data_IF_737025573745
#
_entry.id   IF_737025573745
#
_cell.length_a   1.000
_cell.length_b   1.000
_cell.length_c   1.000
_cell.angle_alpha   90.00
_cell.angle_beta   90.00
_cell.angle_gamma   90.00
#
_symmetry.space_group_name_H-M   'P 1'
#
loop_
_entity.id
_entity.type
_entity.pdbx_description
1 polymer ?
#
# COMPACT_ATOMS: atom_id res chain seq x y z
N UNK A 1 4.94 1.82 22.54
CA UNK A 1 5.56 2.61 23.76
C UNK A 1 6.87 2.16 23.91
N UNK A 2 8.02 3.27 23.38
CA UNK A 2 9.23 3.03 22.97
C UNK A 2 9.67 3.38 24.39
N UNK A 3 10.93 2.70 25.51
CA UNK A 3 11.08 2.97 26.83
C UNK A 3 12.66 3.80 26.27
N UNK A 4 13.07 4.43 26.72
CA UNK A 4 14.03 5.07 26.39
C UNK A 4 15.04 4.56 28.11
N UNK A 5 16.07 3.93 27.99
CA UNK A 5 17.80 4.37 28.57
C UNK A 5 18.74 3.45 28.37
N UNK A 6 19.95 4.01 28.23
CA UNK A 6 20.97 3.36 28.00
C UNK A 6 21.40 2.84 29.45
N UNK A 7 22.30 2.02 29.62
CA UNK A 7 23.03 1.42 30.53
C UNK A 7 24.32 0.53 30.41
N UNK A 8 25.13 0.66 31.21
CA UNK A 8 26.38 -0.24 30.75
C UNK A 8 26.49 -1.62 31.75
N UNK A 9 26.38 -2.86 31.28
CA UNK A 9 26.51 -3.70 31.78
C UNK A 9 25.00 -4.26 31.77
N UNK A 10 24.94 -5.14 33.25
CA UNK A 10 23.42 -6.08 32.96
C UNK A 10 22.09 -5.15 32.81
N UNK A 11 22.39 -3.89 32.09
CA UNK A 11 20.46 -2.65 31.62
C UNK A 11 20.88 -3.22 30.24
N UNK A 12 21.78 -4.41 29.57
CA UNK A 12 21.66 -4.67 28.16
C UNK A 12 20.87 -5.48 27.81
N UNK A 13 19.78 -4.43 26.58
CA UNK A 13 18.64 -5.08 26.43
C UNK A 13 18.65 -6.76 25.96
N UNK A 14 18.12 -7.24 26.62
CA UNK A 14 18.61 -8.73 26.15
C UNK A 14 17.32 -8.93 25.54
N UNK A 15 17.53 -9.03 24.15
CA UNK A 15 16.44 -9.75 23.22
C UNK A 15 16.82 -11.11 23.13
N UNK A 16 16.66 -11.92 24.27
CA UNK A 16 16.90 -13.70 24.45
C UNK A 16 15.58 -14.50 23.49
N UNK A 17 14.29 -13.56 22.91
CA UNK A 17 13.74 -13.96 22.47
C UNK A 17 13.67 -13.84 21.01
N UNK A 18 13.19 -14.37 19.77
CA UNK A 18 12.80 -13.86 18.72
C UNK A 18 12.20 -12.94 18.52
N UNK A 19 12.40 -12.15 17.44
CA UNK A 19 12.00 -10.89 16.83
C UNK A 19 11.35 -11.15 15.81
N UNK A 20 9.59 -10.61 15.68
CA UNK A 20 9.17 -10.95 14.44
C UNK A 20 8.38 -10.04 13.93
N UNK A 21 8.20 -9.81 12.65
CA UNK A 21 7.28 -8.94 12.14
C UNK A 21 5.58 -9.50 11.99
N UNK A 22 4.88 -9.06 13.03
CA UNK A 22 3.45 -10.02 12.68
C UNK A 22 2.56 -9.09 11.59
N UNK A 23 2.13 -9.73 11.08
CA UNK A 23 1.02 -8.80 10.34
C UNK A 23 -0.39 -9.77 10.58
N UNK A 24 -1.46 -8.87 10.10
CA UNK A 24 -2.92 -9.52 10.37
C UNK A 24 -3.60 -8.97 9.04
N UNK A 25 -4.69 -9.98 8.34
CA UNK A 25 -5.01 -9.93 7.46
C UNK A 25 -6.41 -10.00 7.55
N UNK A 26 -7.03 -9.04 8.24
CA UNK A 26 -8.85 -9.04 8.38
C UNK A 26 -9.85 -9.01 7.49
N UNK A 27 -10.32 -10.25 7.40
CA UNK A 27 -11.64 -10.55 6.35
C UNK A 27 -12.81 -10.05 6.88
N UNK A 28 -14.02 -9.40 5.74
CA UNK A 28 -15.53 -9.21 6.34
C UNK A 28 -16.35 -10.49 6.92
N UNK A 29 -15.45 -11.73 6.20
CA UNK A 29 -15.97 -12.89 6.37
C UNK A 29 -16.09 -13.34 7.92
N UNK A 30 -15.84 -12.12 8.64
CA UNK A 30 -14.95 -12.47 9.82
C UNK A 30 -13.83 -13.79 10.33
N UNK A 31 -12.66 -13.77 8.91
CA UNK A 31 -11.71 -14.42 9.36
C UNK A 31 -10.19 -13.26 9.20
N UNK A 32 -9.72 -13.45 10.33
CA UNK A 32 -8.31 -12.98 11.03
C UNK A 32 -7.31 -13.74 10.86
N UNK A 33 -6.29 -13.75 9.63
CA UNK A 33 -5.01 -14.48 9.48
C UNK A 33 -4.03 -13.69 9.67
N UNK A 34 -3.11 -14.51 10.54
CA UNK A 34 -2.02 -13.84 11.38
C UNK A 34 -0.73 -14.34 11.18
N UNK A 35 0.05 -13.62 10.31
CA UNK A 35 1.64 -13.98 9.74
C UNK A 35 2.63 -13.39 10.60
N UNK A 36 3.57 -14.26 11.42
CA UNK A 36 4.97 -14.53 11.69
C UNK A 36 6.21 -14.49 10.94
N UNK A 37 6.90 -12.97 10.90
CA UNK A 37 8.28 -13.57 10.23
C UNK A 37 9.02 -13.33 10.83
N UNK A 38 10.48 -14.46 11.37
CA UNK A 38 11.31 -14.07 12.33
C UNK A 38 12.15 -12.25 11.46
N UNK A 39 12.61 -11.75 11.99
CA UNK A 39 13.19 -10.53 12.05
C UNK A 39 14.72 -11.05 10.97
N UNK A 40 15.50 -11.63 11.76
CA UNK A 40 16.84 -12.48 11.70
C UNK A 40 16.46 -13.06 10.31
N UNK A 41 15.13 -14.07 9.78
CA UNK A 41 15.07 -15.09 8.24
C UNK A 41 13.58 -14.85 8.35
N UNK A 42 13.15 -13.75 7.72
CA UNK A 42 12.09 -13.77 6.90
C UNK A 42 11.41 -14.81 6.01
N UNK A 43 12.39 -15.75 5.43
CA UNK A 43 12.37 -16.70 4.69
C UNK A 43 11.52 -17.40 4.94
N UNK A 44 11.02 -18.04 6.23
CA UNK A 44 10.52 -18.57 6.91
C UNK A 44 9.23 -18.32 7.74
N UNK A 45 7.76 -18.28 7.04
CA UNK A 45 6.89 -17.55 8.03
C UNK A 45 6.78 -18.78 9.06
N UNK A 46 6.35 -18.12 9.99
CA UNK A 46 5.66 -18.90 11.37
C UNK A 46 4.21 -19.27 10.75
N UNK A 47 4.15 -20.41 10.75
CA UNK A 47 2.84 -21.12 10.44
C UNK A 47 1.25 -19.72 10.32
N UNK A 48 1.02 -19.63 9.67
CA UNK A 48 -0.46 -18.44 9.86
C UNK A 48 -1.42 -18.92 10.79
N UNK A 49 -1.88 -18.18 11.47
CA UNK A 49 -2.66 -18.67 12.32
C UNK A 49 -4.05 -18.29 11.73
N UNK A 50 -4.85 -19.07 11.70
CA UNK A 50 -5.98 -18.80 11.07
C UNK A 50 -7.33 -18.70 12.64
N UNK A 51 -8.15 -17.63 12.74
CA UNK A 51 -8.81 -17.24 13.53
C UNK A 51 -10.23 -16.75 13.33
N UNK A 52 -11.88 -16.97 13.57
CA UNK A 52 -12.43 -16.60 13.46
C UNK A 52 -13.20 -15.66 14.54
N UNK A 53 -13.21 -14.39 14.29
CA UNK A 53 -13.44 -13.11 15.41
C UNK A 53 -14.56 -12.35 14.92
N UNK A 54 -15.33 -11.65 15.88
CA UNK A 54 -16.21 -11.00 16.07
C UNK A 54 -15.63 -9.43 15.44
N UNK A 55 -15.59 -8.84 14.30
CA UNK A 55 -14.98 -8.10 14.00
C UNK A 55 -16.22 -6.88 13.39
N UNK A 56 -16.17 -5.84 14.41
CA UNK A 56 -16.89 -4.39 14.07
C UNK A 56 -16.08 -3.09 13.23
N UNK A 57 -16.76 -3.14 11.54
CA UNK A 57 -15.72 -2.11 11.13
C UNK A 57 -16.55 -0.74 11.08
N UNK A 58 -16.10 0.23 11.03
CA UNK A 58 -16.19 1.62 10.81
C UNK A 58 -15.77 2.78 9.69
N UNK A 59 -16.75 3.32 9.36
CA UNK A 59 -16.37 3.86 8.21
C UNK A 59 -16.10 5.53 8.61
N UNK A 60 -15.08 5.90 7.79
CA UNK A 60 -14.93 7.57 7.44
C UNK A 60 -15.99 8.13 6.80
N UNK A 61 -17.18 8.74 7.31
CA UNK A 61 -18.20 9.45 6.72
C UNK A 61 -17.16 11.05 5.81
N UNK A 62 -15.81 11.65 5.88
CA UNK A 62 -15.79 12.21 5.40
C UNK A 62 -16.17 12.18 3.59
N UNK A 63 -16.23 13.29 2.94
CA UNK A 63 -16.34 12.86 1.30
C UNK A 63 -15.51 13.30 1.03
N UNK A 64 -15.01 12.21 0.01
CA UNK A 64 -14.24 12.00 -1.13
C UNK A 64 -14.75 12.70 -2.15
N UNK A 65 -14.14 13.08 -3.16
CA UNK A 65 -14.44 13.60 -4.44
C UNK A 65 -13.52 12.98 -5.16
N UNK A 66 -14.10 12.44 -6.49
CA UNK A 66 -13.32 11.77 -7.49
C UNK A 66 -13.16 13.20 -8.62
N UNK A 67 -11.75 13.09 -8.63
CA UNK A 67 -11.36 14.39 -9.52
C UNK A 67 -10.46 13.81 -10.39
N UNK A 68 -10.32 12.67 -10.64
CA UNK A 68 -9.42 12.29 -12.11
C UNK A 68 -9.87 10.53 -12.16
N UNK A 69 -9.91 10.27 -13.42
CA UNK A 69 -10.47 8.89 -13.41
C UNK A 69 -9.53 8.70 -14.84
N UNK A 70 -8.39 7.64 -15.20
CA UNK A 70 -7.79 7.52 -16.42
C UNK A 70 -8.15 5.97 -16.55
N UNK A 71 -8.34 6.01 -18.42
CA UNK A 71 -8.02 4.15 -18.63
C UNK A 71 -6.97 4.06 -18.47
N UNK A 72 -6.09 2.79 -18.81
CA UNK A 72 -4.71 2.52 -18.82
C UNK A 72 -4.05 2.71 -19.85
N UNK A 73 -4.23 3.53 -21.02
CA UNK A 73 -3.85 4.20 -21.53
C UNK A 73 -3.61 5.74 -21.18
N UNK A 74 -3.98 6.05 -20.56
CA UNK A 74 -4.03 6.98 -19.76
C UNK A 74 -4.69 8.29 -19.87
N UNK A 75 -5.48 8.09 -21.00
CA UNK A 75 -6.99 9.07 -21.09
C UNK A 75 -7.85 9.69 -20.19
N UNK A 76 -7.90 10.77 -19.74
CA UNK A 76 -9.22 10.51 -19.20
C UNK A 76 -10.21 10.70 -19.60
N UNK A 77 -10.90 9.46 -18.62
CA UNK A 77 -12.65 9.52 -18.84
C UNK A 77 -13.68 10.26 -17.66
N UNK A 78 -12.97 10.76 -16.69
CA UNK A 78 -13.56 11.74 -15.82
C UNK A 78 -12.69 12.59 -14.97
N UNK A 79 -12.98 14.07 -14.56
CA UNK A 79 -11.94 15.00 -14.18
C UNK A 79 -11.12 15.19 -15.46
N UNK A 80 -9.73 16.11 -14.78
CA UNK A 80 -8.88 16.76 -15.29
C UNK A 80 -7.50 16.34 -14.49
N UNK A 81 -6.70 16.17 -15.24
CA UNK A 81 -5.03 16.46 -14.60
C UNK A 81 -4.96 17.03 -13.85
N UNK A 82 -5.19 18.25 -14.26
CA UNK A 82 -5.27 20.33 -13.70
C UNK A 82 -5.60 19.98 -11.88
N UNK A 83 -6.61 19.12 -11.65
CA UNK A 83 -7.87 19.15 -10.73
C UNK A 83 -6.46 18.30 -10.14
N UNK A 84 -5.92 17.14 -10.22
CA UNK A 84 -5.12 16.65 -9.57
C UNK A 84 -4.01 17.43 -8.80
N UNK A 85 -3.26 18.09 -10.08
CA UNK A 85 -2.74 19.27 -10.03
C UNK A 85 -2.76 20.06 -8.41
N UNK A 86 -3.84 20.71 -8.32
CA UNK A 86 -4.57 21.74 -7.69
C UNK A 86 -4.62 21.09 -6.83
N UNK A 87 -5.71 19.96 -6.29
CA UNK A 87 -5.18 19.38 -5.13
C UNK A 87 -4.09 19.08 -4.48
N UNK A 88 -3.09 18.94 -4.73
CA UNK A 88 -1.52 18.08 -4.64
C UNK A 88 -1.22 20.07 -4.02
N UNK A 89 -1.12 20.76 -4.63
CA UNK A 89 -0.72 22.34 -4.56
C UNK A 89 -1.55 22.90 -3.13
N UNK A 90 -2.77 22.64 -2.97
CA UNK A 90 -3.46 22.84 -1.65
C UNK A 90 -3.08 22.29 -0.41
N UNK A 91 -2.43 21.43 -0.87
CA UNK A 91 -1.92 20.30 0.44
C UNK A 91 -3.56 19.43 0.81
N UNK A 92 -4.10 19.17 0.18
CA UNK A 92 -5.42 18.23 -0.05
C UNK A 92 -4.84 16.41 0.18
N UNK A 93 -5.68 15.83 1.08
CA UNK A 93 -5.43 14.45 1.56
C UNK A 93 -5.68 14.05 0.12
N UNK A 94 -4.99 12.76 -0.86
CA UNK A 94 -5.38 12.26 -1.92
C UNK A 94 -5.08 10.72 -1.35
N UNK A 95 -6.46 10.74 -1.98
CA UNK A 95 -6.19 8.50 -2.32
C UNK A 95 -6.35 8.01 -3.43
N UNK A 96 -5.62 7.00 -4.18
CA UNK A 96 -5.48 6.49 -5.17
C UNK A 96 -6.52 5.53 -5.18
N UNK A 97 -7.34 5.17 -6.20
CA UNK A 97 -7.49 3.29 -6.62
C UNK A 97 -6.70 3.11 -8.04
N UNK A 98 -6.41 2.11 -7.90
CA UNK A 98 -5.95 1.40 -9.05
C UNK A 98 -6.31 -0.25 -9.71
N UNK A 99 -6.46 -0.31 -10.65
CA UNK A 99 -6.94 -1.27 -11.26
C UNK A 99 -6.05 -2.24 -12.63
N UNK A 100 -5.39 -3.00 -11.99
CA UNK A 100 -4.35 -3.55 -12.69
C UNK A 100 -5.40 -4.54 -13.72
N UNK A 101 -6.36 -5.18 -13.83
CA UNK A 101 -7.16 -5.92 -14.15
C UNK A 101 -8.13 -6.39 -13.64
N UNK A 102 -9.74 -6.61 -14.26
CA UNK A 102 -11.05 -6.80 -14.02
C UNK A 102 -10.85 -7.98 -12.92
N UNK A 103 -9.75 -8.78 -13.12
CA UNK A 103 -9.58 -10.21 -12.40
C UNK A 103 -9.60 -9.80 -10.98
N UNK A 104 -8.59 -9.26 -10.54
CA UNK A 104 -7.58 -8.78 -9.70
C UNK A 104 -8.10 -7.68 -8.58
N UNK A 105 -9.53 -7.05 -9.42
CA UNK A 105 -10.29 -6.07 -8.39
C UNK A 105 -9.68 -4.67 -8.48
N UNK A 106 -9.76 -3.75 -7.62
CA UNK A 106 -9.40 -2.39 -7.38
C UNK A 106 -9.02 -2.41 -6.14
N UNK A 107 -7.71 -1.62 -5.76
CA UNK A 107 -6.61 -1.58 -4.95
C UNK A 107 -6.77 -0.17 -4.58
N UNK A 108 -7.36 -0.12 -3.43
CA UNK A 108 -7.05 1.31 -2.72
C UNK A 108 -5.92 1.64 -1.73
N UNK A 109 -5.27 2.92 -1.47
CA UNK A 109 -4.18 3.26 -1.04
C UNK A 109 -4.32 4.71 -0.67
N UNK A 110 -4.03 5.16 0.23
CA UNK A 110 -3.57 6.48 0.57
C UNK A 110 -1.95 6.69 -0.04
N UNK A 111 -2.18 7.89 -0.38
CA UNK A 111 -1.11 8.51 -1.11
C UNK A 111 0.30 9.16 0.06
N UNK A 112 1.47 8.34 0.24
CA UNK A 112 2.25 8.87 0.87
C UNK A 112 3.16 10.61 0.57
N UNK A 113 3.47 10.68 -0.77
CA UNK A 113 4.00 11.54 -1.26
C UNK A 113 3.24 12.29 -2.79
N UNK A 114 3.60 12.95 -3.37
CA UNK A 114 2.58 13.43 -4.01
C UNK A 114 4.00 14.44 -4.90
N UNK A 115 3.93 14.85 -6.36
CA UNK A 115 4.75 15.64 -6.79
C UNK A 115 3.78 16.04 -8.39
N UNK A 116 4.25 17.50 -8.26
CA UNK A 116 3.70 18.05 -9.73
C UNK A 116 4.57 18.30 -10.48
N UNK A 117 4.12 17.97 -11.83
CA UNK A 117 5.20 19.04 -13.06
C UNK A 117 5.22 20.59 -12.48
N UNK A 118 6.49 20.80 -13.30
CA UNK A 118 6.95 22.68 -12.95
C UNK A 118 6.57 22.81 -14.26
N UNK A 119 6.62 22.37 -15.21
CA UNK A 119 7.11 23.03 -16.60
C UNK A 119 5.32 23.35 -16.72
N UNK A 120 5.20 24.77 -17.17
CA UNK A 120 4.22 25.41 -17.97
C UNK A 120 2.87 24.37 -18.96
N UNK A 121 2.41 24.60 -18.21
CA UNK A 121 1.32 23.30 -19.32
C UNK A 121 1.13 21.92 -18.79
N UNK A 122 2.36 21.44 -18.25
CA UNK A 122 2.52 19.93 -18.00
C UNK A 122 1.25 20.07 -16.35
N UNK A 123 0.67 19.67 -16.87
CA UNK A 123 -0.86 18.78 -15.65
C UNK A 123 -0.62 17.72 -15.35
N UNK A 124 0.72 16.47 -15.61
CA UNK A 124 0.60 16.18 -14.78
C UNK A 124 1.40 15.33 -13.56
N UNK A 125 0.82 15.12 -13.03
CA UNK A 125 1.37 14.74 -11.00
C UNK A 125 1.82 13.13 -10.82
N UNK A 126 2.35 12.86 -10.16
CA UNK A 126 2.95 11.47 -9.58
C UNK A 126 3.05 11.46 -8.29
N UNK A 127 2.19 10.31 -7.81
CA UNK A 127 2.30 9.71 -6.76
C UNK A 127 2.72 8.44 -6.30
N UNK A 128 3.50 8.98 -4.84
CA UNK A 128 3.92 7.25 -4.51
C UNK A 128 2.93 6.92 -3.67
N UNK A 129 2.73 5.52 -3.50
CA UNK A 129 2.53 4.73 -1.84
C UNK A 129 3.03 3.90 -1.91
N UNK A 130 3.39 3.65 -0.43
CA UNK A 130 4.66 2.61 -0.10
C UNK A 130 4.51 1.80 0.73
N UNK A 131 4.18 1.11 1.31
CA UNK A 131 4.02 -0.46 1.99
C UNK A 131 3.10 -1.06 2.03
N UNK A 132 2.44 -1.15 1.00
CA UNK A 132 1.64 -2.57 0.47
C UNK A 132 2.64 -3.72 0.75
N UNK A 133 1.38 -4.45 1.31
CA UNK A 133 2.51 -5.78 1.40
C UNK A 133 1.85 -6.44 0.10
N UNK A 134 2.57 -7.56 -0.74
CA UNK A 134 2.02 -8.21 -1.37
C UNK A 134 1.00 -9.28 -0.83
N UNK A 135 -0.11 -9.52 -1.30
CA UNK A 135 -0.76 -10.39 -1.23
C UNK A 135 -1.53 -10.64 -2.62
N UNK A 136 -2.57 -12.08 -2.50
CA UNK A 136 -3.14 -12.79 -3.72
C UNK A 136 -4.31 -13.21 -2.97
N UNK A 137 -5.51 -13.84 -4.16
CA UNK A 137 -6.53 -14.25 -3.71
C UNK A 137 -6.02 -15.70 -3.31
N UNK A 138 -7.23 -15.86 -2.18
CA UNK A 138 -7.38 -17.23 -1.36
C UNK A 138 -8.08 -18.17 -1.90
N UNK A 139 -9.57 -17.57 -1.71
CA UNK A 139 -10.58 -17.68 -2.26
C UNK A 139 -11.40 -16.83 -3.08
N UNK A 140 -12.62 -16.96 -3.54
CA UNK A 140 -13.52 -15.69 -4.04
C UNK A 140 -14.58 -14.85 -3.15
N UNK A 141 -13.34 -14.61 -1.77
CA UNK A 141 -14.18 -14.11 -0.63
C UNK A 141 -12.77 -13.52 0.05
N UNK A 142 -12.16 -13.93 0.40
CA UNK A 142 -10.83 -13.78 0.84
C UNK A 142 -9.33 -13.68 0.49
N UNK A 143 -8.26 -12.86 0.60
CA UNK A 143 -6.83 -12.86 0.18
C UNK A 143 -6.16 -13.56 1.26
N UNK A 144 -4.93 -13.31 0.77
CA UNK A 144 -3.50 -13.94 1.98
C UNK A 144 -2.34 -13.26 1.72
N UNK A 145 -1.69 -13.17 2.31
CA UNK A 145 -0.22 -12.48 1.96
C UNK A 145 0.41 -13.71 1.38
N UNK A 146 1.13 -12.77 0.61
CA UNK A 146 2.23 -13.76 -0.26
C UNK A 146 2.63 -14.39 0.68
N UNK A 147 3.29 -16.17 0.25
CA UNK A 147 4.53 -16.64 0.30
C UNK A 147 5.33 -16.29 1.41
N UNK A 148 6.08 -15.26 0.88
CA UNK A 148 7.42 -14.65 1.29
C UNK A 148 7.10 -12.88 1.00
N UNK A 149 7.34 -12.59 2.13
CA UNK A 149 6.53 -11.00 2.23
C UNK A 149 7.27 -10.06 1.70
N UNK A 150 7.35 -8.89 1.17
CA UNK A 150 7.41 -7.95 0.09
C UNK A 150 6.90 -6.67 0.59
N UNK A 151 7.61 -5.38 0.46
CA UNK A 151 7.64 -4.25 0.29
C UNK A 151 7.28 -3.71 -0.81
N UNK A 152 5.34 -3.38 -1.53
CA UNK A 152 5.54 -2.66 -2.46
C UNK A 152 5.57 -1.28 -2.57
N UNK A 153 6.55 -0.89 -3.21
CA UNK A 153 6.33 0.62 -3.75
C UNK A 153 6.10 0.70 -5.09
N UNK A 154 5.15 1.63 -4.86
CA UNK A 154 4.45 1.94 -6.67
C UNK A 154 4.66 3.41 -7.01
N UNK A 155 4.47 4.11 -7.95
CA UNK A 155 5.07 4.97 -8.56
C UNK A 155 3.65 5.33 -9.85
N UNK A 156 2.43 6.35 -9.32
CA UNK A 156 1.41 6.17 -9.80
C UNK A 156 0.94 7.70 -10.54
N UNK A 157 1.81 7.99 -11.78
CA UNK A 157 1.45 8.63 -12.32
C UNK A 157 0.07 9.16 -13.42
N UNK A 158 -0.32 9.84 -13.12
CA UNK A 158 -1.50 10.50 -13.80
C UNK A 158 -1.82 10.34 -15.69
N UNK A 159 -0.65 9.41 -16.47
CA UNK A 159 -0.23 9.10 -17.25
C UNK A 159 -0.79 7.78 -17.58
N UNK A 160 -1.24 6.96 -16.14
CA UNK A 160 -1.67 5.52 -16.21
C UNK A 160 -0.66 4.74 -16.40
N UNK A 161 1.06 5.08 -16.20
CA UNK A 161 2.03 4.21 -16.50
C UNK A 161 2.46 3.75 -15.17
N UNK A 162 2.01 2.66 -14.53
CA UNK A 162 2.53 2.94 -12.84
C UNK A 162 4.11 1.81 -13.13
N UNK A 163 5.23 2.74 -12.54
CA UNK A 163 6.42 2.05 -12.17
C UNK A 163 6.15 1.32 -10.00
N UNK A 164 6.38 -0.46 -10.33
CA UNK A 164 6.23 -1.00 -9.03
C UNK A 164 7.59 -1.94 -8.69
N UNK A 165 7.75 -1.25 -7.65
CA UNK A 165 9.03 -2.16 -7.25
C UNK A 165 8.77 -3.14 -5.95
N UNK A 166 9.15 -4.40 -5.78
CA UNK A 166 8.90 -5.23 -4.77
C UNK A 166 10.45 -5.80 -4.26
N UNK A 167 10.26 -5.38 -2.65
CA UNK A 167 11.61 -5.67 -1.87
C UNK A 167 11.19 -6.28 -0.86
N UNK A 168 12.12 -7.32 -0.45
CA UNK A 168 11.87 -8.60 0.60
C UNK A 168 11.75 -7.92 1.40
N UNK A 169 11.33 -8.28 2.77
CA UNK A 169 11.02 -7.91 3.98
C UNK A 169 12.00 -8.40 4.85
N UNK A 170 12.82 -7.49 5.97
CA UNK A 170 14.57 -7.96 6.26
C UNK A 170 15.59 -7.88 5.49
N UNK A 171 15.43 -7.88 3.91
CA UNK A 171 16.78 -7.62 3.13
C UNK A 171 16.46 -6.34 2.03
N UNK A 172 18.10 -5.76 1.84
CA UNK A 172 17.82 -4.68 1.03
C UNK A 172 17.84 -5.07 -0.29
N UNK A 173 17.11 -5.94 -0.60
CA UNK A 173 16.95 -6.89 -1.68
C UNK A 173 15.92 -6.95 -2.50
N UNK A 174 15.76 -6.43 -3.85
CA UNK A 174 14.94 -5.95 -4.74
C UNK A 174 14.37 -7.29 -5.23
N UNK A 175 13.24 -7.78 -5.14
CA UNK A 175 12.14 -9.02 -5.51
C UNK A 175 12.30 -9.08 -6.75
N UNK A 176 11.35 -7.66 -7.46
CA UNK A 176 10.98 -7.52 -8.66
C UNK A 176 10.98 -5.93 -8.72
N UNK A 177 11.06 -5.50 -10.29
CA UNK A 177 10.81 -3.99 -10.81
C UNK A 177 9.81 -4.58 -11.97
N UNK A 178 8.47 -3.65 -12.37
CA UNK A 178 8.31 -3.92 -13.37
C UNK A 178 7.52 -2.06 -13.76
N UNK A 179 6.76 -2.10 -14.74
CA UNK A 179 5.91 -0.50 -15.39
C UNK A 179 4.83 -1.61 -16.03
N UNK A 180 3.73 -1.25 -15.42
CA UNK A 180 2.40 -1.35 -15.84
C UNK A 180 1.34 -0.79 -16.03
N UNK A 181 0.86 -0.65 -17.33
CA UNK A 181 -0.59 0.02 -17.56
C UNK A 181 -1.42 -0.20 -16.99
N UNK A 182 -2.37 0.64 -15.94
CA UNK A 182 -3.59 0.29 -15.65
C UNK A 182 -4.66 1.14 -15.20
N UNK A 183 -5.70 1.43 -14.98
CA UNK A 183 -6.73 2.41 -14.89
C UNK A 183 -6.60 2.57 -13.29
N UNK A 184 -6.27 4.47 -13.44
CA UNK A 184 -6.37 5.29 -12.03
C UNK A 184 -7.10 5.53 -11.98
N UNK A 185 -8.06 5.63 -10.51
CA UNK A 185 -9.12 6.55 -9.65
C UNK A 185 -8.30 7.75 -8.70
N UNK A 186 -8.54 8.54 -8.93
CA UNK A 186 -7.58 9.85 -8.27
C UNK A 186 -9.12 10.22 -6.98
N UNK A 187 -8.77 10.41 -6.11
CA UNK A 187 -10.19 11.21 -5.46
C UNK A 187 -8.83 12.35 -4.22
N UNK A 188 -9.22 13.71 -4.07
CA UNK A 188 -9.36 14.24 -3.04
C UNK A 188 -10.33 14.74 -2.08
N UNK A 189 -9.69 14.86 -0.81
CA UNK A 189 -10.50 15.15 0.47
C UNK A 189 -10.46 16.96 -0.10
N UNK A 190 -11.63 17.54 -0.40
CA UNK A 190 -11.50 18.97 -0.95
C UNK A 190 -11.75 19.82 0.54
#
# INVERSE_FOLDING_TARGET
>A
MMSNKGGDSFDEFDFKTDTYYVFRLAHTTGTVRTYGFLVRNTSIPVVPVMSKQAIKWFMDTRKWHKILETKSTGVATWGLKGNVKSAIRKAADVRLGVIFDERSGEMYMNVDNARVATAGGDDDSTAQAIRVLGDRPYDAHEYELAAFPFWVYLCIPTTSSINLSGWQLGEHRRYFQSSRRAQTLWFAQL
#
